data_IF_162384579779
#
_entry.id   IF_162384579779
#
_cell.length_a   1.000
_cell.length_b   1.000
_cell.length_c   1.000
_cell.angle_alpha   90.00
_cell.angle_beta   90.00
_cell.angle_gamma   90.00
#
_symmetry.space_group_name_H-M   'P 1'
#
loop_
_entity.id
_entity.type
_entity.pdbx_description
1 polymer ?
#
# COMPACT_ATOMS: atom_id res chain seq x y z
N UNK A 1 -6.85 -36.99 77.65
CA UNK A 1 -7.02 -38.47 76.77
C UNK A 1 -8.13 -37.82 76.26
N UNK A 2 -8.44 -37.74 74.93
CA UNK A 2 -7.17 -38.03 73.25
C UNK A 2 -8.17 -36.88 72.32
N UNK A 3 -7.64 -35.79 72.25
CA UNK A 3 -8.12 -35.17 71.13
C UNK A 3 -7.11 -35.21 69.94
N UNK A 4 -7.36 -36.33 68.86
CA UNK A 4 -7.12 -36.76 67.93
C UNK A 4 -7.76 -36.73 66.70
N UNK A 5 -7.48 -35.46 66.19
CA UNK A 5 -8.20 -34.98 64.34
C UNK A 5 -7.30 -34.15 63.91
N UNK A 6 -6.09 -34.30 63.76
CA UNK A 6 -5.40 -33.42 62.96
C UNK A 6 -5.38 -34.19 61.35
N UNK A 7 -5.16 -33.06 60.67
CA UNK A 7 -4.98 -32.98 58.90
C UNK A 7 -5.57 -33.93 57.76
N UNK A 8 -6.03 -33.47 57.36
CA UNK A 8 -5.67 -33.58 55.67
C UNK A 8 -6.78 -32.79 54.77
N UNK A 9 -7.46 -31.82 55.07
CA UNK A 9 -7.84 -31.16 53.79
C UNK A 9 -7.48 -29.16 53.98
N UNK A 10 -5.97 -28.86 53.60
CA UNK A 10 -5.83 -27.30 53.52
C UNK A 10 -4.40 -27.16 52.70
N UNK A 11 -4.47 -28.03 51.74
CA UNK A 11 -3.32 -27.68 50.24
C UNK A 11 -4.24 -27.93 49.22
N UNK A 12 -5.59 -27.29 48.81
CA UNK A 12 -5.79 -26.57 47.51
C UNK A 12 -5.47 -25.14 47.13
N UNK A 13 -3.76 -25.30 47.29
CA UNK A 13 -3.11 -24.03 46.45
C UNK A 13 -4.22 -23.44 45.41
N UNK A 14 -4.94 -22.80 45.50
CA UNK A 14 -4.92 -21.69 44.91
C UNK A 14 -3.78 -21.10 43.61
N UNK A 15 -3.81 -22.18 42.55
CA UNK A 15 -3.17 -21.81 41.37
C UNK A 15 -4.36 -20.76 41.23
N UNK A 16 -4.40 -19.14 41.54
CA UNK A 16 -4.21 -18.34 40.37
C UNK A 16 -3.60 -18.34 38.74
N UNK A 17 -4.04 -18.81 37.79
CA UNK A 17 -3.78 -18.97 37.33
C UNK A 17 -3.80 -17.31 36.72
N UNK A 18 -2.30 -16.98 36.61
CA UNK A 18 -2.49 -15.32 36.40
C UNK A 18 -2.59 -15.39 34.56
N UNK A 19 -4.01 -15.39 34.17
CA UNK A 19 -4.09 -15.31 32.77
C UNK A 19 -3.58 -14.12 32.32
N UNK A 20 -3.27 -14.08 31.17
CA UNK A 20 -2.33 -13.17 30.44
C UNK A 20 -3.42 -12.27 30.38
N UNK A 21 -3.54 -10.97 30.28
CA UNK A 21 -4.69 -9.97 30.21
C UNK A 21 -4.64 -9.78 28.65
N UNK A 22 -5.86 -9.96 28.61
CA UNK A 22 -6.40 -9.85 26.70
C UNK A 22 -5.91 -8.23 26.37
N UNK A 23 -5.32 -8.07 25.39
CA UNK A 23 -4.69 -6.80 25.19
C UNK A 23 -5.17 -6.80 23.56
N UNK A 24 -5.55 -5.31 23.16
CA UNK A 24 -6.63 -4.94 22.36
C UNK A 24 -6.03 -3.77 21.39
N UNK A 25 -5.82 -3.40 20.58
CA UNK A 25 -5.27 -2.35 19.47
C UNK A 25 -6.61 -2.75 18.38
N UNK A 26 -6.43 -1.13 17.68
CA UNK A 26 -7.40 -0.34 16.99
C UNK A 26 -6.37 -0.18 15.75
N UNK A 27 -6.65 -1.20 14.34
CA UNK A 27 -6.25 -1.14 13.72
C UNK A 27 -7.55 -0.07 12.78
N UNK A 28 -6.23 0.88 12.28
CA UNK A 28 -6.80 1.56 11.23
C UNK A 28 -6.91 1.31 10.30
N UNK A 29 -6.25 1.09 9.33
CA UNK A 29 -6.27 0.16 7.97
C UNK A 29 -4.44 -0.02 7.62
N UNK A 30 -4.63 -0.49 6.52
CA UNK A 30 -3.56 -0.47 5.30
C UNK A 30 -3.47 0.96 4.86
N UNK A 31 -2.34 0.93 5.14
CA UNK A 31 -1.91 2.44 4.00
C UNK A 31 -0.46 2.54 3.39
N UNK A 32 -0.60 2.87 2.11
CA UNK A 32 0.85 3.08 1.33
C UNK A 32 1.55 4.40 1.55
N UNK A 33 2.90 4.56 1.54
CA UNK A 33 3.90 5.39 1.85
C UNK A 33 3.46 6.21 3.09
N UNK A 34 2.58 5.76 4.03
CA UNK A 34 2.37 6.41 5.09
C UNK A 34 3.63 6.52 6.40
N UNK A 35 3.37 7.87 6.71
CA UNK A 35 4.38 7.71 8.42
C UNK A 35 3.30 8.65 9.14
N UNK A 36 3.60 8.43 10.28
CA UNK A 36 3.01 8.98 11.88
C UNK A 36 1.94 10.28 11.26
N UNK A 37 2.61 11.50 10.78
CA UNK A 37 2.31 12.81 10.63
C UNK A 37 1.19 12.79 9.59
N UNK A 38 0.84 11.73 8.96
CA UNK A 38 -0.32 11.66 7.83
C UNK A 38 -1.42 11.35 9.22
N UNK A 39 -1.36 11.15 9.72
CA UNK A 39 -2.65 10.43 11.33
C UNK A 39 -3.04 11.30 12.29
N UNK A 40 -2.69 13.08 12.49
CA UNK A 40 -2.55 14.23 12.73
C UNK A 40 -3.86 13.97 13.65
N UNK A 41 -5.00 14.01 12.48
CA UNK A 41 -6.28 14.44 13.33
C UNK A 41 -6.94 12.84 14.20
N UNK A 42 -6.39 11.69 14.22
CA UNK A 42 -6.62 10.73 15.13
C UNK A 42 -5.61 10.75 16.48
N UNK A 43 -4.38 11.32 15.97
CA UNK A 43 -3.34 11.56 17.05
C UNK A 43 -3.80 11.47 18.45
N UNK A 44 -5.12 12.62 19.21
CA UNK A 44 -5.13 13.00 19.79
C UNK A 44 -6.03 11.61 21.05
N UNK A 45 -6.43 10.51 19.94
CA UNK A 45 -7.43 9.57 20.02
C UNK A 45 -6.61 8.34 20.72
N UNK A 46 -5.01 8.08 20.44
CA UNK A 46 -3.86 7.36 20.75
C UNK A 46 -2.80 7.51 19.84
N UNK A 47 -1.56 6.51 20.38
CA UNK A 47 -0.47 6.78 19.53
C UNK A 47 -0.86 5.64 18.44
N UNK A 48 -0.28 6.44 17.42
CA UNK A 48 -0.60 5.77 16.18
C UNK A 48 0.88 5.31 15.50
N UNK A 49 0.82 3.91 15.23
CA UNK A 49 2.17 3.22 15.11
C UNK A 49 1.69 2.15 13.00
N UNK A 50 2.89 1.61 13.02
CA UNK A 50 2.44 0.92 11.84
C UNK A 50 4.08 -0.19 11.76
N UNK A 51 2.65 -1.41 11.04
CA UNK A 51 3.68 -2.43 11.03
C UNK A 51 4.08 -2.20 9.32
N UNK A 52 4.43 -2.18 8.43
CA UNK A 52 5.23 -3.10 7.38
C UNK A 52 4.93 -4.17 6.88
N UNK A 53 3.57 -4.19 5.80
CA UNK A 53 3.27 -5.45 5.22
C UNK A 53 3.39 -5.63 4.05
N UNK A 54 4.21 -4.78 3.41
CA UNK A 54 4.75 -5.17 1.77
C UNK A 54 5.18 -3.68 1.06
N UNK A 55 5.45 -3.73 0.33
CA UNK A 55 6.81 -2.13 -0.23
C UNK A 55 5.79 -1.37 -0.38
N UNK A 56 6.33 -0.23 0.89
CA UNK A 56 6.01 0.83 1.36
C UNK A 56 4.48 0.89 1.72
N UNK A 57 4.03 -0.49 2.00
CA UNK A 57 2.84 -0.43 2.92
C UNK A 57 3.09 -0.65 4.42
N UNK A 58 2.23 -0.15 5.11
CA UNK A 58 2.00 -0.08 6.69
C UNK A 58 0.55 -0.45 6.85
N UNK A 59 0.26 -1.60 7.60
CA UNK A 59 -0.75 -1.81 8.67
C UNK A 59 -0.46 -0.75 9.44
N UNK A 60 -1.64 0.09 9.79
CA UNK A 60 -1.59 1.15 10.74
C UNK A 60 -2.30 0.54 11.71
N UNK A 61 -2.20 1.36 12.93
CA UNK A 61 -2.68 0.52 13.92
C UNK A 61 -2.63 2.23 15.31
N UNK A 62 -3.82 2.46 16.22
CA UNK A 62 -4.12 3.30 16.72
C UNK A 62 -4.78 2.65 18.46
N UNK A 63 -3.05 2.78 19.26
CA UNK A 63 -3.78 2.96 20.57
C UNK A 63 -3.29 1.67 21.08
N UNK A 64 -2.88 1.12 22.20
CA UNK A 64 -3.22 -0.20 23.22
C UNK A 64 -3.89 -0.45 24.55
N UNK A 65 -5.25 -1.45 24.33
CA UNK A 65 -6.24 -1.21 25.36
C UNK A 65 -5.93 -2.52 26.29
N UNK A 66 -6.13 -2.50 27.31
CA UNK A 66 -6.22 -3.43 27.86
C UNK A 66 -8.59 -3.83 28.18
N UNK A 67 -8.51 -2.70 27.71
CA UNK A 67 -10.23 -2.79 27.53
C UNK A 67 -10.64 -3.19 26.36
N UNK A 68 -11.74 -3.98 25.96
CA UNK A 68 -12.17 -3.96 24.60
C UNK A 68 -13.20 -3.14 24.65
N UNK A 69 -14.02 -2.33 25.33
CA UNK A 69 -15.01 -1.92 25.05
C UNK A 69 -14.29 -0.14 25.20
N UNK A 70 -13.24 -0.14 25.47
CA UNK A 70 -12.56 0.96 24.71
C UNK A 70 -12.04 1.04 23.39
N UNK A 71 -11.62 0.22 23.04
CA UNK A 71 -11.06 -0.15 22.23
C UNK A 71 -12.00 -0.05 20.76
N UNK A 72 -13.18 -0.74 21.21
CA UNK A 72 -14.79 -0.88 20.39
C UNK A 72 -15.43 0.45 19.96
N UNK A 73 -14.97 1.48 20.66
CA UNK A 73 -15.33 2.56 20.88
C UNK A 73 -14.45 3.76 20.19
N UNK A 74 -13.12 3.62 19.76
CA UNK A 74 -12.49 3.99 19.76
C UNK A 74 -12.36 3.85 18.18
N UNK A 75 -12.47 2.41 17.79
CA UNK A 75 -12.88 1.61 16.44
C UNK A 75 -13.93 2.43 15.73
N UNK A 76 -15.45 2.56 16.46
CA UNK A 76 -16.23 3.00 16.31
C UNK A 76 -16.42 5.17 15.66
N UNK A 77 -15.25 5.33 16.36
CA UNK A 77 -14.81 6.39 16.95
C UNK A 77 -13.73 6.93 15.11
N UNK A 78 -12.91 6.16 15.05
CA UNK A 78 -12.40 6.14 14.13
C UNK A 78 -13.01 5.91 12.33
N UNK A 79 -14.02 4.76 12.61
CA UNK A 79 -15.14 4.57 11.53
C UNK A 79 -16.18 5.97 11.47
N UNK A 80 -16.28 6.89 12.15
CA UNK A 80 -17.29 8.03 12.27
C UNK A 80 -16.32 8.99 11.35
N UNK A 81 -14.89 8.74 11.84
CA UNK A 81 -14.02 9.91 10.96
C UNK A 81 -14.05 9.64 9.58
N UNK A 82 -13.92 8.58 9.19
CA UNK A 82 -13.59 7.95 7.86
C UNK A 82 -12.79 6.50 7.70
N UNK A 83 -12.32 6.21 8.98
CA UNK A 83 -11.84 4.90 8.92
C UNK A 83 -11.99 3.64 8.32
N UNK A 84 -12.67 3.54 7.59
CA UNK A 84 -14.09 2.49 7.62
C UNK A 84 -13.61 1.32 7.73
N UNK A 85 -12.50 0.99 7.61
CA UNK A 85 -11.99 -0.55 7.75
C UNK A 85 -11.33 -0.65 8.92
N UNK A 86 -11.62 0.53 10.16
CA UNK A 86 -11.29 0.45 11.51
C UNK A 86 -11.62 -0.61 12.39
N UNK A 87 -11.29 -1.66 12.78
CA UNK A 87 -11.36 -3.16 13.64
C UNK A 87 -10.38 -3.18 15.01
N UNK A 88 -11.33 -3.88 15.75
CA UNK A 88 -10.65 -4.17 16.97
C UNK A 88 -9.66 -5.53 16.60
N UNK A 89 -8.47 -5.91 16.57
CA UNK A 89 -7.82 -6.73 17.23
C UNK A 89 -7.09 -6.95 18.41
N UNK A 90 -7.35 -8.56 18.68
CA UNK A 90 -6.65 -8.89 20.12
C UNK A 90 -5.33 -8.89 19.69
N UNK A 91 -4.20 -8.83 20.35
CA UNK A 91 -3.12 -9.07 20.60
C UNK A 91 -2.73 -10.68 21.20
N UNK A 92 -2.31 -11.57 20.37
CA UNK A 92 -1.89 -12.79 21.34
C UNK A 92 -0.71 -12.21 22.58
N UNK A 93 -0.62 -12.76 23.37
CA UNK A 93 0.45 -12.86 24.36
C UNK A 93 2.39 -12.92 24.03
N UNK A 94 2.67 -12.11 24.13
CA UNK A 94 4.37 -12.90 24.09
C UNK A 94 5.07 -13.32 25.03
N UNK A 95 6.07 -13.24 24.38
CA UNK A 95 7.15 -13.51 25.79
C UNK A 95 7.85 -12.38 26.59
N UNK A 96 8.12 -12.84 27.18
CA UNK A 96 8.67 -12.08 28.54
C UNK A 96 9.71 -11.50 28.20
N UNK A 97 10.27 -10.23 28.22
CA UNK A 97 11.36 -9.33 28.13
C UNK A 97 11.80 -8.29 28.90
N UNK A 98 12.50 -8.25 29.28
CA UNK A 98 13.24 -6.82 30.16
C UNK A 98 14.03 -5.57 29.64
N UNK A 99 13.04 -4.56 29.56
CA UNK A 99 13.63 -3.17 29.29
C UNK A 99 13.94 -2.17 29.86
N UNK A 100 14.72 -1.60 29.43
CA UNK A 100 15.03 -0.13 30.23
C UNK A 100 13.73 0.82 30.24
N UNK A 101 13.52 1.35 30.71
CA UNK A 101 12.22 2.79 30.55
C UNK A 101 12.76 3.63 31.27
N UNK A 102 13.16 4.65 30.18
CA UNK A 102 13.83 6.01 30.17
C UNK A 102 12.76 7.05 30.48
N UNK A 103 11.99 7.14 29.81
CA UNK A 103 11.27 8.65 29.80
C UNK A 103 9.51 7.79 29.88
N UNK A 104 8.81 8.81 30.77
CA UNK A 104 7.36 8.36 30.63
C UNK A 104 6.83 9.75 30.14
N UNK A 105 6.24 9.79 28.85
CA UNK A 105 5.79 11.16 28.04
C UNK A 105 4.55 11.29 28.20
N UNK A 106 3.98 12.36 28.14
CA UNK A 106 2.34 12.46 27.56
C UNK A 106 2.09 12.05 25.93
N UNK A 107 1.34 11.47 25.58
CA UNK A 107 0.96 11.38 24.23
C UNK A 107 1.18 12.64 23.39
N UNK A 108 0.24 13.78 24.10
CA UNK A 108 0.65 15.25 23.04
C UNK A 108 2.29 16.20 23.23
N UNK A 109 2.27 15.26 24.13
CA UNK A 109 3.95 16.04 24.03
C UNK A 109 4.88 15.82 22.76
N UNK A 110 5.58 17.06 22.43
CA UNK A 110 6.90 16.40 21.51
C UNK A 110 8.05 15.39 21.60
N UNK A 111 7.98 14.53 20.80
CA UNK A 111 9.31 13.86 21.61
C UNK A 111 10.58 13.93 20.42
N UNK A 112 11.51 13.91 20.71
CA UNK A 112 12.69 13.61 19.82
C UNK A 112 13.35 12.96 20.10
N UNK A 113 12.73 11.83 18.71
CA UNK A 113 13.10 10.56 18.51
C UNK A 113 14.50 10.16 18.20
N UNK A 114 14.73 11.23 17.57
CA UNK A 114 16.56 11.56 17.00
C UNK A 114 17.37 11.31 17.96
N UNK A 115 17.23 12.40 19.02
CA UNK A 115 18.04 11.83 20.32
C UNK A 115 17.97 10.50 20.75
N UNK A 116 16.74 10.66 21.29
CA UNK A 116 16.17 9.42 21.78
C UNK A 116 17.04 7.95 21.16
N UNK A 117 16.78 7.95 19.73
CA UNK A 117 17.82 7.09 19.18
C UNK A 117 19.39 6.74 19.08
N UNK A 118 19.62 7.36 19.88
CA UNK A 118 21.20 7.70 20.79
C UNK A 118 21.49 6.27 21.34
N UNK A 119 20.58 6.09 22.13
CA UNK A 119 20.64 4.86 23.20
C UNK A 119 21.12 3.90 22.30
N UNK A 120 20.10 3.55 21.39
CA UNK A 120 20.13 2.34 20.74
C UNK A 120 18.42 2.15 20.04
N UNK A 121 17.90 1.07 20.01
CA UNK A 121 16.67 0.51 19.63
C UNK A 121 15.40 1.17 20.68
N UNK A 122 14.69 2.30 20.52
CA UNK A 122 13.76 2.48 20.51
C UNK A 122 12.03 1.71 20.77
N UNK A 123 11.74 1.36 21.66
CA UNK A 123 10.46 0.94 21.93
C UNK A 123 9.39 1.73 22.73
N UNK A 124 8.26 1.60 22.63
CA UNK A 124 6.98 2.39 23.34
C UNK A 124 5.80 1.40 23.67
N UNK A 125 5.43 1.81 24.94
CA UNK A 125 4.03 1.26 25.64
C UNK A 125 3.50 2.19 25.89
N UNK A 126 1.87 2.54 24.90
CA UNK A 126 0.58 3.15 25.06
C UNK A 126 0.02 2.93 26.31
N UNK A 127 -0.06 3.22 27.38
CA UNK A 127 -0.96 2.98 28.34
C UNK A 127 -2.06 4.52 28.83
N UNK A 128 -2.87 4.24 28.18
CA UNK A 128 -4.13 5.52 28.48
C UNK A 128 -2.99 7.09 27.33
N UNK A 129 -3.44 8.43 28.26
CA UNK A 129 -2.95 9.13 27.66
C UNK A 129 -0.80 9.21 27.78
N UNK A 130 -0.26 8.32 28.11
CA UNK A 130 1.09 8.22 28.57
C UNK A 130 1.41 7.10 27.66
N UNK A 131 2.87 7.82 27.20
CA UNK A 131 3.41 6.74 26.07
C UNK A 131 5.03 6.65 27.20
N UNK A 132 5.20 5.59 27.72
CA UNK A 132 6.56 4.90 28.32
C UNK A 132 7.44 4.82 27.35
N UNK A 133 8.39 5.18 27.19
CA UNK A 133 9.65 5.08 26.39
C UNK A 133 10.92 4.20 26.52
N UNK A 134 11.30 3.41 26.24
CA UNK A 134 12.17 2.06 26.62
C UNK A 134 13.48 2.42 25.50
N UNK A 135 14.32 1.19 26.11
CA UNK A 135 15.24 1.05 25.25
C UNK A 135 15.29 -0.58 25.47
N UNK A 136 16.36 -1.22 24.48
CA UNK A 136 16.69 -2.81 24.30
C UNK A 136 15.33 -3.48 24.39
N UNK A 137 15.94 -4.90 24.38
CA UNK A 137 14.61 -5.76 24.77
C UNK A 137 15.50 -7.24 24.79
N UNK A 138 15.80 -7.08 26.15
CA UNK A 138 17.19 -8.21 26.63
C UNK A 138 16.04 -9.40 27.46
N UNK A 139 17.08 -10.52 26.88
CA UNK A 139 16.38 -11.85 27.50
C UNK A 139 15.88 -12.37 28.68
N UNK A 140 16.81 -11.27 29.76
CA UNK A 140 16.84 -11.21 31.21
C UNK A 140 16.78 -9.82 31.84
N UNK A 141 16.63 -10.08 33.22
CA UNK A 141 16.96 -8.78 34.11
C UNK A 141 18.37 -8.59 34.06
N UNK A 142 18.60 -9.22 34.33
CA UNK A 142 20.66 -9.59 34.22
C UNK A 142 21.46 -8.32 33.28
N UNK A 143 20.88 -8.97 31.97
CA UNK A 143 21.26 -8.15 30.86
C UNK A 143 21.22 -6.57 30.86
N UNK A 144 19.53 -6.59 31.25
CA UNK A 144 19.25 -5.23 31.29
C UNK A 144 19.55 -4.27 32.27
N UNK A 145 20.19 -4.61 33.36
CA UNK A 145 20.79 -3.90 34.62
C UNK A 145 22.40 -3.74 34.32
N UNK A 146 22.96 -4.83 33.13
CA UNK A 146 24.33 -4.78 33.01
C UNK A 146 24.40 -3.16 31.83
N UNK A 147 23.05 -2.96 30.82
CA UNK A 147 23.02 -2.05 30.31
C UNK A 147 22.52 -0.91 30.47
N UNK A 148 21.95 -1.00 31.96
CA UNK A 148 21.45 0.92 32.90
C UNK A 148 22.30 1.29 32.73
N UNK A 149 23.38 1.07 33.40
CA UNK A 149 24.81 2.47 33.75
C UNK A 149 25.03 3.06 32.44
N UNK A 150 24.98 2.47 31.29
CA UNK A 150 25.12 3.28 30.17
C UNK A 150 24.12 4.09 29.71
N UNK A 151 22.94 3.93 29.59
CA UNK A 151 21.89 4.72 29.68
C UNK A 151 21.86 5.56 30.47
N UNK A 152 22.00 5.85 31.68
CA UNK A 152 21.41 6.73 32.75
C UNK A 152 23.06 7.89 32.32
N UNK A 153 24.52 7.38 31.95
CA UNK A 153 25.33 8.64 31.70
C UNK A 153 25.02 9.26 30.06
N UNK A 154 24.27 8.44 29.32
CA UNK A 154 23.56 9.70 28.86
C UNK A 154 22.24 10.55 29.06
N UNK A 155 21.97 10.78 29.89
CA UNK A 155 21.45 11.39 30.17
C UNK A 155 20.12 11.13 31.34
N UNK A 156 19.40 10.00 30.64
CA UNK A 156 18.03 8.91 31.51
C UNK A 156 18.42 8.55 33.28
N UNK A 157 18.85 9.52 33.90
CA UNK A 157 19.22 8.93 35.22
C UNK A 157 18.44 8.32 36.05
N UNK A 158 17.14 8.62 35.83
CA UNK A 158 15.79 8.07 36.03
C UNK A 158 15.61 6.65 35.62
N UNK A 159 16.14 6.21 34.48
CA UNK A 159 15.95 5.23 33.96
C UNK A 159 15.97 3.87 34.96
N UNK A 160 15.14 2.83 34.93
CA UNK A 160 15.20 2.14 35.55
C UNK A 160 14.70 0.33 34.82
N UNK A 161 15.08 -0.74 35.11
CA UNK A 161 14.32 -1.90 34.14
C UNK A 161 13.35 -2.41 34.96
N UNK A 162 12.51 -2.62 34.11
CA UNK A 162 11.56 -3.67 33.96
C UNK A 162 10.90 -5.15 33.25
N UNK A 163 10.34 -6.02 33.22
CA UNK A 163 9.96 -7.00 32.72
C UNK A 163 8.58 -6.69 32.18
N UNK A 164 8.21 -6.45 30.60
CA UNK A 164 7.01 -6.48 29.63
C UNK A 164 6.77 -7.49 29.09
N UNK A 165 5.66 -7.86 28.28
CA UNK A 165 5.64 -8.82 27.24
C UNK A 165 6.58 -8.28 26.16
N UNK A 166 6.97 -8.71 25.36
CA UNK A 166 6.86 -8.35 24.19
C UNK A 166 5.99 -7.73 23.37
N UNK A 167 5.31 -8.43 23.31
CA UNK A 167 4.16 -7.89 22.29
C UNK A 167 3.43 -6.83 22.85
N UNK A 168 3.51 -6.16 23.94
CA UNK A 168 2.85 -4.66 24.24
C UNK A 168 4.33 -3.62 23.88
N UNK A 169 5.08 -4.08 23.49
CA UNK A 169 6.55 -3.28 22.95
C UNK A 169 5.53 -2.37 21.19
N UNK A 170 5.75 -1.39 21.15
CA UNK A 170 5.71 -1.06 20.08
C UNK A 170 6.89 -0.67 19.63
N UNK A 171 7.50 -0.80 18.50
CA UNK A 171 8.88 -0.14 17.82
C UNK A 171 8.63 0.92 17.16
N UNK A 172 9.96 1.87 17.50
CA UNK A 172 10.36 3.65 16.61
C UNK A 172 10.86 3.22 15.38
N UNK A 173 10.54 3.06 15.04
CA UNK A 173 11.08 3.33 13.17
C UNK A 173 10.40 4.15 11.96
N UNK A 174 11.05 4.47 11.15
CA UNK A 174 11.11 5.42 9.68
C UNK A 174 9.21 5.85 10.12
N UNK A 175 8.62 4.69 9.99
CA UNK A 175 7.09 5.38 10.46
C UNK A 175 6.46 6.06 11.51
N UNK A 176 7.27 5.71 12.86
CA UNK A 176 6.89 6.51 13.99
C UNK A 176 8.09 7.63 13.97
N UNK A 177 8.46 7.83 13.19
CA UNK A 177 9.78 9.30 13.40
C UNK A 177 9.51 9.81 12.13
N UNK A 178 8.96 8.91 10.83
CA UNK A 178 8.75 10.65 9.39
C UNK A 178 10.11 10.48 8.78
N UNK A 179 11.07 9.87 9.63
CA UNK A 179 12.01 10.04 8.40
C UNK A 179 12.70 9.13 7.88
N UNK A 180 12.85 9.46 6.36
CA UNK A 180 13.39 8.52 5.88
C UNK A 180 14.72 8.21 5.30
N UNK A 181 14.98 7.51 6.19
CA UNK A 181 16.91 6.26 5.86
C UNK A 181 18.04 7.24 6.56
N UNK A 182 18.82 6.02 7.00
CA UNK A 182 18.86 5.76 8.20
C UNK A 182 19.21 5.87 9.61
N UNK A 183 18.68 5.82 10.65
CA UNK A 183 19.46 5.59 12.22
C UNK A 183 19.94 4.49 12.32
N UNK A 184 21.73 4.70 11.90
CA UNK A 184 22.96 3.97 12.08
C UNK A 184 22.50 3.61 13.87
N UNK A 185 22.32 2.68 14.42
CA UNK A 185 22.66 2.30 15.67
C UNK A 185 24.17 2.27 15.97
N UNK A 186 24.20 2.97 16.95
CA UNK A 186 24.98 2.60 17.24
C UNK A 186 25.64 1.73 18.63
N UNK A 187 25.76 0.34 18.60
CA UNK A 187 25.17 -0.34 19.00
C UNK A 187 26.26 -0.03 20.18
N UNK A 188 25.23 -0.09 21.53
CA UNK A 188 25.93 0.05 22.88
C UNK A 188 26.35 -1.63 23.91
N UNK A 189 27.65 -2.26 23.11
CA UNK A 189 28.50 -2.93 23.73
C UNK A 189 28.41 -4.26 22.72
N UNK A 190 29.00 -4.83 22.18
CA UNK A 190 28.77 -5.77 21.16
C UNK A 190 29.18 -7.20 21.47
N UNK A 191 29.08 -7.32 23.05
CA UNK A 191 28.94 -8.70 23.43
C UNK A 191 27.77 -9.24 24.54
N UNK A 192 26.47 -8.74 24.15
CA UNK A 192 25.01 -9.44 24.46
C UNK A 192 24.23 -8.84 23.33
N UNK A 193 23.74 -9.41 22.44
CA UNK A 193 23.01 -9.50 20.82
C UNK A 193 21.92 -9.12 22.12
N UNK A 194 20.94 -7.80 21.31
CA UNK A 194 19.55 -7.58 21.71
C UNK A 194 19.22 -8.87 20.54
N UNK A 195 17.59 -9.55 21.02
CA UNK A 195 17.29 -10.49 20.46
C UNK A 195 16.68 -10.34 18.85
N UNK A 196 17.45 -10.30 18.21
CA UNK A 196 17.37 -9.93 16.77
C UNK A 196 15.30 -10.71 16.55
N UNK A 197 14.40 -10.13 16.13
CA UNK A 197 13.18 -10.48 14.88
C UNK A 197 12.82 -9.22 14.48
N UNK A 198 12.33 -9.55 13.26
CA UNK A 198 10.99 -8.97 12.54
C UNK A 198 10.09 -8.63 13.29
N UNK A 199 9.48 -7.83 13.19
CA UNK A 199 8.27 -7.47 13.77
C UNK A 199 7.47 -8.75 12.91
N UNK A 200 6.87 -9.56 13.77
CA UNK A 200 5.66 -10.74 13.23
C UNK A 200 4.93 -10.26 12.14
N UNK A 201 4.89 -10.66 11.15
CA UNK A 201 3.94 -10.30 10.25
C UNK A 201 3.05 -11.05 11.07
N UNK A 202 1.44 -10.57 11.10
CA UNK A 202 0.54 -10.95 11.68
C UNK A 202 0.04 -12.00 10.94
N UNK A 203 0.54 -13.18 10.54
CA UNK A 203 -0.19 -14.52 9.92
C UNK A 203 -1.12 -15.26 10.70
N UNK A 204 -1.62 -15.22 9.60
CA UNK A 204 -3.22 -15.53 9.95
C UNK A 204 -3.20 -16.92 9.18
N UNK A 205 -3.22 -17.57 10.52
CA UNK A 205 -2.76 -18.85 10.59
C UNK A 205 -4.04 -19.84 9.71
N UNK A 206 -3.79 -20.59 8.90
CA UNK A 206 -4.39 -21.80 8.38
C UNK A 206 -4.86 -22.09 7.05
N UNK A 207 -3.64 -22.61 6.25
CA UNK A 207 -3.50 -23.40 5.27
C UNK A 207 -1.99 -24.05 5.07
N UNK A 208 -1.64 -25.08 5.28
CA UNK A 208 -0.23 -25.50 4.68
C UNK A 208 0.41 -25.34 3.22
N UNK A 209 1.62 -24.59 2.89
CA UNK A 209 2.51 -25.37 2.34
C UNK A 209 2.74 -27.13 2.49
N UNK A 210 3.46 -27.33 1.14
CA UNK A 210 4.88 -28.08 1.02
C UNK A 210 5.95 -27.59 0.31
N UNK A 211 6.92 -27.18 0.27
CA UNK A 211 8.07 -26.56 -0.28
C UNK A 211 8.76 -28.17 -1.26
N UNK A 212 9.17 -27.88 -2.14
CA UNK A 212 10.62 -28.31 -2.54
C UNK A 212 11.52 -27.15 -4.08
N UNK A 213 12.79 -27.25 -3.64
CA UNK A 213 13.96 -27.24 -4.33
C UNK A 213 14.55 -26.88 -5.75
N UNK A 214 14.94 -25.70 -5.42
CA UNK A 214 16.01 -25.28 -6.72
C UNK A 214 16.70 -26.04 -7.71
N UNK A 215 16.35 -25.67 -8.78
CA UNK A 215 17.60 -25.74 -10.02
C UNK A 215 17.18 -25.04 -11.30
N UNK A 216 18.57 -24.12 -11.48
CA UNK A 216 17.86 -23.72 -13.10
C UNK A 216 18.56 -24.37 -13.71
N UNK A 217 18.56 -25.04 -15.40
CA UNK A 217 19.21 -23.70 -16.34
C UNK A 217 18.48 -23.83 -17.79
N UNK A 218 18.45 -22.59 -18.54
CA UNK A 218 18.47 -23.10 -19.63
C UNK A 218 17.20 -21.84 -20.90
N UNK A 219 18.19 -21.05 -21.61
CA UNK A 219 16.99 -20.82 -22.94
C UNK A 219 16.81 -21.88 -23.88
N UNK A 220 15.52 -21.88 -24.10
CA UNK A 220 14.88 -22.14 -25.57
C UNK A 220 13.54 -22.03 -25.48
N UNK A 221 12.99 -21.25 -26.49
CA UNK A 221 12.00 -21.38 -27.25
C UNK A 221 11.96 -22.69 -27.88
N UNK A 222 10.89 -23.23 -27.65
CA UNK A 222 10.04 -23.53 -29.30
C UNK A 222 8.58 -23.38 -29.22
N UNK A 223 8.06 -22.84 -30.59
CA UNK A 223 6.44 -23.09 -30.85
C UNK A 223 5.90 -24.57 -30.50
N UNK A 224 4.64 -24.81 -30.58
CA UNK A 224 3.74 -25.12 -31.60
C UNK A 224 2.85 -25.37 -31.10
N UNK A 225 1.79 -24.83 -31.89
CA UNK A 225 0.16 -25.21 -31.81
C UNK A 225 -0.43 -24.85 -33.57
N UNK A 226 -0.74 -25.74 -34.08
CA UNK A 226 -1.03 -25.53 -35.35
C UNK A 226 -2.17 -25.86 -35.26
N UNK A 227 -3.14 -24.68 -36.17
CA UNK A 227 -4.29 -25.19 -36.99
C UNK A 227 -5.73 -25.11 -37.16
N UNK A 228 -5.58 -23.60 -37.78
CA UNK A 228 -7.10 -23.41 -38.82
C UNK A 228 -8.86 -23.13 -38.38
N UNK A 229 -9.66 -22.85 -39.25
CA UNK A 229 -9.79 -22.00 -40.04
C UNK A 229 -9.95 -20.63 -40.17
N UNK A 230 -9.47 -20.03 -41.24
CA UNK A 230 -9.93 -18.75 -41.75
C UNK A 230 -11.43 -18.41 -42.00
N UNK A 231 -11.93 -17.40 -41.87
CA UNK A 231 -12.78 -16.54 -43.43
C UNK A 231 -12.39 -15.08 -42.94
N UNK A 232 -12.59 -14.68 -44.09
CA UNK A 232 -12.86 -12.90 -43.71
C UNK A 232 -14.28 -12.34 -44.20
N UNK A 233 -14.31 -11.13 -43.78
CA UNK A 233 -15.67 -10.75 -44.49
C UNK A 233 -15.06 -9.11 -44.18
N UNK A 234 -14.26 -8.71 -45.58
CA UNK A 234 -15.14 -8.29 -46.68
C UNK A 234 -15.71 -6.89 -46.28
N UNK A 235 -15.23 -5.69 -47.17
CA UNK A 235 -15.59 -4.41 -46.73
C UNK A 235 -17.13 -4.33 -47.34
N UNK A 236 -17.13 -3.29 -46.75
CA UNK A 236 -18.55 -2.50 -46.53
C UNK A 236 -19.08 -1.81 -45.85
N UNK A 237 -19.08 -0.33 -45.59
CA UNK A 237 -19.95 0.92 -45.57
C UNK A 237 -19.03 1.93 -44.90
N UNK A 238 -18.64 3.26 -45.25
CA UNK A 238 -18.10 4.41 -45.14
C UNK A 238 -19.49 4.83 -44.89
N UNK A 239 -19.58 5.40 -43.28
CA UNK A 239 -20.47 6.33 -42.62
C UNK A 239 -20.13 7.44 -42.63
N UNK A 240 -20.44 8.86 -42.99
CA UNK A 240 -20.04 10.35 -42.73
C UNK A 240 -19.79 10.69 -41.46
N UNK A 241 -18.78 11.61 -41.46
CA UNK A 241 -17.93 11.74 -39.65
C UNK A 241 -19.27 12.69 -39.24
N UNK A 242 -19.28 12.12 -38.14
CA UNK A 242 -20.37 13.03 -37.06
C UNK A 242 -20.82 12.38 -36.20
N UNK A 243 -20.58 11.27 -35.63
CA UNK A 243 -21.20 10.37 -34.44
C UNK A 243 -20.12 10.45 -33.73
N UNK A 244 -20.41 11.47 -32.73
CA UNK A 244 -19.82 11.22 -30.72
C UNK A 244 -19.81 9.49 -30.78
N UNK A 245 -19.14 8.93 -30.30
CA UNK A 245 -18.91 7.42 -29.77
C UNK A 245 -19.68 7.40 -28.55
N UNK A 246 -21.16 6.89 -28.85
CA UNK A 246 -21.69 6.24 -27.54
C UNK A 246 -21.31 5.90 -26.16
N UNK A 247 -21.16 6.84 -25.23
CA UNK A 247 -20.72 6.77 -24.02
C UNK A 247 -20.54 4.83 -23.73
N UNK A 248 -19.81 3.96 -23.68
CA UNK A 248 -19.47 2.68 -23.14
C UNK A 248 -19.91 2.82 -21.40
N UNK A 249 -20.76 2.02 -21.05
CA UNK A 249 -21.01 2.00 -19.60
C UNK A 249 -19.70 2.67 -18.80
N UNK A 250 -19.78 3.63 -18.13
CA UNK A 250 -18.45 3.91 -17.36
C UNK A 250 -18.53 3.71 -15.93
N UNK A 251 -17.36 2.70 -15.46
CA UNK A 251 -17.22 2.00 -14.00
C UNK A 251 -17.46 3.45 -13.19
N UNK A 252 -18.69 2.90 -12.07
CA UNK A 252 -18.61 3.74 -10.90
C UNK A 252 -17.56 4.05 -9.96
N UNK A 253 -17.10 4.97 -10.07
CA UNK A 253 -15.41 5.43 -9.43
C UNK A 253 -16.02 5.58 -7.46
N UNK A 254 -15.72 4.44 -7.14
CA UNK A 254 -15.74 4.51 -5.63
C UNK A 254 -14.66 5.57 -4.52
N UNK A 255 -15.22 6.64 -4.70
CA UNK A 255 -14.63 8.17 -4.62
C UNK A 255 -14.15 8.24 -2.98
N UNK A 256 -14.52 7.38 -2.25
CA UNK A 256 -14.02 7.25 -0.71
C UNK A 256 -12.73 5.99 -0.97
N UNK A 257 -12.67 5.46 -1.38
CA UNK A 257 -11.77 4.22 -1.69
C UNK A 257 -10.58 5.06 -2.12
N UNK A 258 -9.38 4.78 -1.20
CA UNK A 258 -7.68 5.79 -1.48
C UNK A 258 -7.24 4.38 -2.62
N UNK A 259 -6.55 4.80 -3.35
CA UNK A 259 -5.88 4.21 -4.17
C UNK A 259 -4.40 5.10 -5.09
N UNK A 260 -3.38 4.11 -5.45
CA UNK A 260 -2.39 5.14 -6.32
C UNK A 260 -2.40 5.82 -7.28
N UNK A 261 -3.55 5.17 -8.36
CA UNK A 261 -3.84 5.74 -9.52
C UNK A 261 -4.72 6.79 -8.97
N UNK A 262 -4.99 7.22 -8.25
CA UNK A 262 -5.97 8.78 -7.95
C UNK A 262 -5.11 9.63 -6.95
N UNK A 263 -3.92 9.34 -6.66
CA UNK A 263 -3.02 10.03 -5.62
C UNK A 263 -1.99 10.65 -6.93
N UNK A 264 -1.41 9.85 -8.10
CA UNK A 264 -0.85 10.12 -9.15
C UNK A 264 -1.98 10.92 -9.84
N UNK A 265 -3.06 10.89 -10.27
CA UNK A 265 -4.28 12.33 -11.05
C UNK A 265 -3.96 12.86 -10.55
N UNK A 266 -4.23 12.95 -9.21
CA UNK A 266 -4.13 14.39 -8.10
C UNK A 266 -3.25 15.10 -8.56
N UNK A 267 -1.94 14.33 -8.34
CA UNK A 267 -0.27 15.10 -8.39
C UNK A 267 -0.36 15.97 -9.73
N UNK A 268 -0.73 14.98 -10.74
CA UNK A 268 -0.46 15.41 -12.21
C UNK A 268 -1.71 17.11 -12.39
N UNK A 269 -2.93 16.65 -11.89
CA UNK A 269 -4.21 17.99 -11.46
C UNK A 269 -3.65 18.93 -11.04
N UNK A 270 -2.83 18.63 -9.97
CA UNK A 270 -2.51 19.86 -9.12
C UNK A 270 -0.91 20.67 -9.86
N UNK A 271 0.18 20.07 -10.17
CA UNK A 271 1.05 20.76 -11.42
C UNK A 271 0.30 21.10 -12.08
N UNK A 272 -0.59 20.64 -12.41
CA UNK A 272 -1.48 21.78 -13.79
C UNK A 272 -2.56 22.98 -13.31
N UNK A 273 -2.97 23.22 -12.57
CA UNK A 273 -3.33 24.19 -11.73
C UNK A 273 -5.09 23.88 -11.79
N UNK A 274 -5.43 22.53 -12.16
CA UNK A 274 -6.77 22.04 -12.05
C UNK A 274 -7.28 21.86 -10.70
N UNK A 275 -6.24 21.52 -9.94
CA UNK A 275 -6.51 20.53 -8.39
C UNK A 275 -5.82 21.62 -7.60
N UNK A 276 -6.65 21.87 -6.38
CA UNK A 276 -6.10 22.94 -5.24
C UNK A 276 -6.40 21.87 -4.05
N UNK A 277 -6.75 21.18 -3.81
CA UNK A 277 -7.02 19.81 -2.94
C UNK A 277 -5.61 19.39 -2.07
N UNK A 278 -5.80 18.69 -1.63
CA UNK A 278 -4.48 17.68 -0.90
C UNK A 278 -4.16 16.75 -2.08
N UNK A 279 -3.30 15.74 -2.12
CA UNK A 279 -3.00 14.78 -3.08
C UNK A 279 -3.48 13.37 -1.79
N UNK A 280 -4.42 13.28 -1.80
CA UNK A 280 -4.91 12.62 -0.89
C UNK A 280 -5.47 10.95 -1.14
N UNK A 281 -5.44 10.42 -2.47
CA UNK A 281 -5.23 9.42 -3.11
C UNK A 281 -6.90 9.11 -2.91
N UNK A 282 -7.90 10.06 -3.18
CA UNK A 282 -9.26 9.73 -2.88
C UNK A 282 -9.96 10.29 -3.90
N UNK A 283 -10.26 9.59 -5.00
CA UNK A 283 -11.10 10.07 -6.01
C UNK A 283 -12.81 10.93 -5.96
N UNK A 284 -12.71 11.92 -4.75
CA UNK A 284 -13.37 12.36 -4.66
C UNK A 284 -14.54 13.52 -5.39
N UNK A 285 -15.65 14.14 -5.32
CA UNK A 285 -16.15 15.42 -5.86
C UNK A 285 -14.86 16.25 -6.53
N UNK A 286 -14.57 16.89 -5.51
CA UNK A 286 -13.35 17.51 -5.79
C UNK A 286 -12.00 16.83 -7.49
N UNK A 287 -11.62 15.74 -6.99
CA UNK A 287 -11.12 15.25 -7.70
C UNK A 287 -11.41 14.95 -8.91
N UNK A 288 -13.05 14.75 -8.87
CA UNK A 288 -13.74 14.51 -10.67
C UNK A 288 -13.60 16.15 -11.20
N UNK A 289 -14.34 16.83 -10.20
CA UNK A 289 -14.66 18.24 -10.78
C UNK A 289 -13.22 18.85 -11.52
N UNK A 290 -11.47 18.62 -11.05
CA UNK A 290 -10.35 18.96 -11.35
C UNK A 290 -9.85 17.63 -12.42
N UNK A 291 -10.46 17.02 -12.93
CA UNK A 291 -10.21 16.30 -13.83
C UNK A 291 -11.25 16.23 -15.06
N UNK A 292 -12.44 16.90 -14.46
CA UNK A 292 -13.08 16.84 -15.59
C UNK A 292 -12.93 18.59 -16.63
N UNK A 293 -11.97 19.12 -15.67
CA UNK A 293 -12.07 20.71 -16.05
C UNK A 293 -10.18 20.60 -16.98
N UNK A 294 -9.53 19.43 -16.25
CA UNK A 294 -8.72 19.52 -16.68
C UNK A 294 -8.95 18.82 -18.50
N UNK A 295 -9.67 17.66 -18.50
CA UNK A 295 -9.91 17.37 -19.25
C UNK A 295 -10.77 18.12 -20.61
N UNK A 296 -11.79 18.72 -19.95
CA UNK A 296 -12.10 19.66 -21.27
C UNK A 296 -11.19 20.73 -21.82
N UNK A 297 -10.73 21.53 -20.24
CA UNK A 297 -9.39 22.89 -20.57
C UNK A 297 -8.14 22.93 -21.02
N UNK A 298 -7.29 21.52 -20.49
CA UNK A 298 -6.18 21.78 -21.17
C UNK A 298 -5.80 21.85 -22.15
N UNK A 299 -4.76 22.68 -22.65
CA UNK A 299 -4.56 22.75 -24.12
C UNK A 299 -3.42 21.02 -24.08
N UNK A 300 -2.94 20.33 -23.29
CA UNK A 300 -1.93 19.59 -23.57
C UNK A 300 -3.30 18.21 -24.13
N UNK A 301 -4.52 18.19 -23.67
CA UNK A 301 -5.22 17.09 -24.18
C UNK A 301 -6.11 17.39 -25.19
N UNK A 302 -6.23 18.98 -25.83
CA UNK A 302 -6.88 19.50 -26.52
C UNK A 302 -6.68 18.59 -28.17
N UNK A 303 -5.35 18.75 -28.35
CA UNK A 303 -5.07 17.70 -29.91
C UNK A 303 -5.69 16.55 -29.84
N UNK A 304 -4.94 15.83 -28.67
CA UNK A 304 -5.87 14.35 -28.61
C UNK A 304 -7.20 14.01 -28.38
N UNK A 305 -7.66 14.81 -27.81
CA UNK A 305 -9.52 14.86 -28.13
C UNK A 305 -10.23 15.02 -29.13
N UNK A 306 -8.93 16.08 -30.05
CA UNK A 306 -9.50 15.80 -31.49
C UNK A 306 -9.33 14.93 -32.68
N UNK A 307 -8.15 14.29 -32.29
CA UNK A 307 -7.89 12.96 -32.77
C UNK A 307 -8.72 11.78 -32.84
N UNK A 308 -9.45 11.53 -31.57
CA UNK A 308 -9.98 10.62 -30.79
C UNK A 308 -11.51 10.02 -32.17
N UNK A 309 -11.77 11.03 -32.78
CA UNK A 309 -12.74 10.74 -34.02
C UNK A 309 -12.30 9.92 -35.13
N UNK A 310 -11.10 10.78 -35.22
CA UNK A 310 -9.81 9.52 -36.49
C UNK A 310 -9.86 8.38 -35.93
N UNK A 311 -9.63 8.03 -34.77
CA UNK A 311 -9.14 6.54 -33.77
C UNK A 311 -10.25 5.65 -34.53
N UNK A 312 -9.28 4.62 -35.08
CA UNK A 312 -10.09 3.05 -35.30
C UNK A 312 -10.31 2.08 -34.08
N UNK A 313 -11.32 2.41 -33.92
CA UNK A 313 -11.78 1.49 -32.34
C UNK A 313 -12.30 0.34 -32.96
N UNK A 314 -12.37 -0.96 -32.36
CA UNK A 314 -12.81 -1.84 -32.70
C UNK A 314 -14.18 -1.57 -32.01
N UNK A 315 -15.49 -2.13 -32.85
CA UNK A 315 -16.91 -1.66 -31.82
C UNK A 315 -16.83 -2.80 -30.50
N UNK A 316 -16.26 -3.71 -30.26
CA UNK A 316 -16.13 -4.53 -29.60
C UNK A 316 -15.22 -4.59 -28.24
N UNK A 317 -14.26 -3.30 -28.12
CA UNK A 317 -13.95 -3.04 -27.25
C UNK A 317 -14.10 -1.97 -26.45
N UNK A 318 -14.84 -2.97 -25.61
CA UNK A 318 -15.14 -1.57 -24.51
C UNK A 318 -14.89 -0.51 -23.90
N UNK A 319 -13.30 -1.30 -23.21
CA UNK A 319 -12.30 -0.55 -22.52
C UNK A 319 -12.17 0.95 -23.28
N UNK A 320 -11.68 0.23 -24.42
CA UNK A 320 -11.21 1.28 -25.58
C UNK A 320 -11.72 2.68 -25.72
N UNK A 321 -13.30 2.42 -25.77
CA UNK A 321 -14.43 3.33 -25.69
C UNK A 321 -14.57 4.42 -24.96
N UNK A 322 -14.42 4.20 -23.65
CA UNK A 322 -14.16 4.85 -22.70
C UNK A 322 -13.20 6.54 -23.01
N UNK A 323 -13.64 7.81 -22.57
CA UNK A 323 -13.42 8.39 -23.05
C UNK A 323 -11.68 9.11 -22.57
N UNK A 324 -11.25 8.40 -21.46
CA UNK A 324 -9.80 8.73 -21.12
C UNK A 324 -9.14 7.73 -21.48
N UNK A 325 -9.77 6.64 -22.26
CA UNK A 325 -8.79 5.18 -22.83
C UNK A 325 -8.72 5.62 -24.18
N UNK A 326 -9.79 6.20 -25.11
CA UNK A 326 -9.18 6.81 -26.20
C UNK A 326 -8.21 7.94 -26.81
N UNK A 327 -8.34 8.80 -25.25
CA UNK A 327 -7.59 10.17 -25.78
C UNK A 327 -6.14 9.20 -25.04
N UNK A 328 -6.10 8.22 -24.12
CA UNK A 328 -4.70 7.50 -23.77
C UNK A 328 -4.10 6.61 -25.52
N UNK A 329 -5.14 5.98 -25.82
CA UNK A 329 -4.61 5.35 -27.15
C UNK A 329 -4.18 6.57 -28.38
N UNK A 330 -4.60 8.02 -28.09
CA UNK A 330 -4.28 8.89 -29.15
C UNK A 330 -3.24 9.39 -28.92
N UNK A 331 -2.73 9.58 -27.37
CA UNK A 331 -1.86 9.57 -27.22
C UNK A 331 -0.32 9.20 -27.20
N UNK A 332 -0.41 7.75 -26.69
CA UNK A 332 0.42 6.37 -26.78
C UNK A 332 0.45 6.22 -28.42
N UNK A 333 0.06 6.16 -29.44
CA UNK A 333 0.20 6.65 -30.74
C UNK A 333 0.98 7.59 -31.33
N UNK A 334 0.89 9.03 -30.56
CA UNK A 334 1.68 9.89 -30.97
C UNK A 334 2.55 9.97 -30.44
N UNK A 335 2.78 9.31 -29.47
CA UNK A 335 4.57 9.09 -28.30
C UNK A 335 5.01 7.78 -29.54
N UNK A 336 4.35 6.56 -30.21
CA UNK A 336 4.92 5.66 -30.83
C UNK A 336 5.74 6.78 -31.68
N UNK A 337 5.74 7.37 -32.52
CA UNK A 337 6.25 8.42 -33.92
C UNK A 337 6.10 7.31 -34.88
N UNK A 338 5.19 6.55 -34.94
CA UNK A 338 5.01 5.54 -35.90
C UNK A 338 5.78 4.28 -36.31
N UNK A 339 6.11 3.68 -34.89
CA UNK A 339 6.52 2.90 -34.32
C UNK A 339 6.66 1.71 -33.66
N UNK A 340 4.97 1.61 -33.72
CA UNK A 340 3.89 0.58 -32.93
C UNK A 340 4.37 -0.53 -33.53
N UNK A 341 4.69 -2.24 -32.32
CA UNK A 341 4.17 -3.08 -32.87
C UNK A 341 3.46 -3.46 -33.17
N UNK A 342 2.75 -3.49 -34.11
CA UNK A 342 1.55 -3.79 -35.12
C UNK A 342 1.41 -5.60 -34.72
N UNK A 343 2.27 -6.21 -34.74
CA UNK A 343 1.97 -8.21 -34.11
C UNK A 343 1.76 -7.95 -32.29
N UNK A 344 2.37 -7.27 -31.68
CA UNK A 344 2.33 -6.89 -30.21
C UNK A 344 0.78 -6.37 -29.97
N UNK A 345 0.49 -5.31 -31.14
CA UNK A 345 -0.70 -4.77 -30.81
C UNK A 345 -2.13 -5.42 -31.62
N UNK A 346 -1.72 -7.21 -32.61
CA UNK A 346 -2.75 -7.88 -32.43
C UNK A 346 -2.81 -8.69 -31.32
N UNK A 347 -1.96 -8.98 -30.54
CA UNK A 347 -2.04 -9.59 -29.73
C UNK A 347 -2.94 -9.40 -27.98
N UNK A 348 -2.14 -8.08 -28.09
CA UNK A 348 -3.01 -7.24 -27.25
C UNK A 348 -4.20 -6.89 -27.32
N UNK A 349 -5.15 -6.90 -28.46
CA UNK A 349 -6.55 -6.83 -28.28
C UNK A 349 -7.30 -8.12 -28.28
N UNK A 350 -6.52 -9.33 -28.51
CA UNK A 350 -7.47 -10.36 -27.72
C UNK A 350 -6.74 -10.99 -26.25
N UNK A 351 -5.98 -9.99 -26.02
CA UNK A 351 -5.58 -10.32 -24.59
C UNK A 351 -6.81 -9.38 -23.44
N UNK A 352 -6.52 -8.08 -24.22
CA UNK A 352 -7.81 -7.10 -23.32
C UNK A 352 -9.15 -7.65 -23.54
N UNK A 353 -9.91 -8.28 -24.35
CA UNK A 353 -11.25 -8.75 -24.32
C UNK A 353 -11.27 -9.56 -22.83
N UNK A 354 -10.06 -11.07 -23.14
CA UNK A 354 -9.82 -11.55 -21.80
C UNK A 354 -9.71 -10.66 -20.68
N UNK A 355 -8.92 -10.10 -20.24
CA UNK A 355 -8.62 -9.13 -19.25
C UNK A 355 -10.02 -8.49 -18.91
N UNK A 356 -10.32 -7.87 -19.54
CA UNK A 356 -12.03 -7.42 -19.44
C UNK A 356 -12.63 -8.13 -18.87
N UNK A 357 -12.67 -9.34 -19.69
CA UNK A 357 -13.91 -10.02 -18.92
C UNK A 357 -13.06 -11.66 -17.81
N UNK A 358 -12.07 -10.91 -17.73
CA UNK A 358 -11.98 -11.73 -16.05
C UNK A 358 -12.42 -12.06 -14.77
N UNK A 359 -12.51 -13.58 -14.67
CA UNK A 359 -13.11 -13.64 -13.23
C UNK A 359 -12.30 -14.28 -12.38
N UNK A 360 -10.89 -14.03 -12.21
CA UNK A 360 -9.87 -14.47 -11.71
C UNK A 360 -8.45 -13.77 -11.54
N UNK A 361 -7.79 -13.25 -10.15
CA UNK A 361 -6.94 -12.72 -10.31
C UNK A 361 -5.84 -13.11 -11.44
N UNK A 362 -4.84 -11.98 -11.95
CA UNK A 362 -3.94 -12.91 -12.06
C UNK A 362 -2.76 -13.52 -11.82
N UNK A 363 -2.11 -14.37 -12.36
CA UNK A 363 -0.99 -15.61 -11.86
C UNK A 363 0.07 -14.52 -11.55
N UNK A 364 0.72 -14.84 -10.21
CA UNK A 364 1.83 -14.13 -9.50
C UNK A 364 3.12 -13.95 -10.97
N UNK A 365 3.28 -14.64 -11.48
CA UNK A 365 4.07 -14.56 -12.89
C UNK A 365 3.59 -12.96 -13.69
N UNK A 366 1.92 -12.83 -13.88
CA UNK A 366 1.46 -12.21 -14.84
C UNK A 366 1.28 -11.05 -13.76
N UNK A 367 1.53 -10.66 -13.02
CA UNK A 367 1.64 -9.70 -11.90
C UNK A 367 2.75 -8.79 -12.14
N UNK A 368 3.74 -9.70 -11.53
CA UNK A 368 5.51 -9.39 -11.62
C UNK A 368 5.44 -8.86 -12.99
N UNK A 369 4.68 -9.48 -14.51
CA UNK A 369 5.27 -8.60 -15.66
C UNK A 369 5.00 -8.02 -15.36
N UNK A 370 3.57 -7.24 -15.00
CA UNK A 370 2.84 -5.99 -15.23
C UNK A 370 3.48 -4.78 -14.69
N UNK A 371 4.22 -5.47 -13.79
CA UNK A 371 4.15 -4.22 -12.11
C UNK A 371 6.00 -3.84 -12.82
N UNK A 372 6.51 -4.99 -13.75
CA UNK A 372 7.61 -4.29 -13.65
C UNK A 372 7.75 -3.86 -15.37
N UNK A 373 6.92 -3.81 -16.04
CA UNK A 373 7.01 -3.28 -17.27
C UNK A 373 6.31 -1.70 -16.96
N UNK A 374 5.11 -1.56 -15.95
CA UNK A 374 4.69 -0.27 -15.59
C UNK A 374 6.14 0.61 -14.82
N UNK A 375 6.62 0.06 -13.98
CA UNK A 375 7.74 0.74 -13.30
C UNK A 375 8.98 1.07 -14.47
N UNK A 376 9.45 0.04 -15.38
CA UNK A 376 10.60 0.34 -16.12
C UNK A 376 9.58 1.19 -17.39
N UNK A 377 8.52 1.15 -17.66
CA UNK A 377 7.74 2.38 -18.68
C UNK A 377 8.19 3.89 -17.99
N UNK A 378 7.63 3.80 -17.00
CA UNK A 378 7.44 4.91 -16.10
C UNK A 378 8.73 5.80 -16.16
N UNK A 379 10.02 4.98 -15.54
CA UNK A 379 11.23 5.81 -15.62
C UNK A 379 11.67 5.99 -16.72
N UNK A 380 11.21 5.34 -17.94
CA UNK A 380 12.00 5.53 -19.17
C UNK A 380 11.01 7.32 -19.92
N UNK A 381 9.98 7.03 -19.80
CA UNK A 381 9.01 8.20 -20.10
C UNK A 381 9.48 9.21 -19.06
N UNK A 382 9.67 9.35 -17.83
CA UNK A 382 10.06 10.04 -16.83
C UNK A 382 11.33 10.99 -17.61
N UNK A 383 12.52 10.17 -17.89
CA UNK A 383 13.70 10.76 -18.44
C UNK A 383 13.08 11.23 -19.69
N UNK A 384 12.65 10.54 -20.66
CA UNK A 384 12.39 11.13 -21.96
C UNK A 384 11.80 12.59 -22.00
N UNK A 385 10.53 12.88 -21.24
CA UNK A 385 9.81 14.12 -20.78
C UNK A 385 10.80 15.16 -20.52
N UNK A 386 11.81 14.92 -19.97
CA UNK A 386 13.08 15.83 -19.45
C UNK A 386 14.01 16.38 -20.30
N UNK A 387 14.28 15.52 -21.07
CA UNK A 387 15.37 16.02 -22.61
C UNK A 387 14.49 16.85 -23.63
N UNK A 388 12.90 17.31 -23.32
CA UNK A 388 12.24 17.95 -24.73
C UNK A 388 10.95 18.78 -23.93
N UNK A 389 10.63 19.60 -23.90
CA UNK A 389 9.18 20.55 -23.84
C UNK A 389 8.25 19.59 -24.46
N UNK A 390 8.46 19.27 -25.77
CA UNK A 390 7.29 18.84 -26.38
C UNK A 390 7.24 17.31 -25.85
N UNK A 391 8.28 16.99 -25.43
CA UNK A 391 8.01 15.48 -24.78
C UNK A 391 7.40 15.62 -23.81
N UNK A 392 7.61 16.65 -22.55
CA UNK A 392 6.89 17.18 -21.71
C UNK A 392 5.44 17.06 -21.60
N UNK A 393 4.70 18.04 -22.66
CA UNK A 393 3.56 18.11 -22.78
C UNK A 393 3.00 16.76 -23.12
N UNK A 394 3.14 16.13 -24.12
CA UNK A 394 2.80 14.72 -24.54
C UNK A 394 2.85 13.63 -23.28
N UNK A 395 4.07 13.40 -22.41
CA UNK A 395 3.77 12.72 -21.11
C UNK A 395 2.84 13.14 -20.10
N UNK A 396 2.76 14.76 -20.18
CA UNK A 396 1.25 15.10 -19.08
C UNK A 396 0.37 14.60 -19.67
N UNK A 397 -0.18 14.87 -21.04
CA UNK A 397 -1.72 14.45 -21.69
C UNK A 397 -1.76 12.85 -20.90
N UNK A 398 -0.26 11.50 -21.14
CA UNK A 398 -0.60 10.76 -20.86
C UNK A 398 -0.80 10.81 -19.30
N UNK A 399 -0.02 11.01 -18.69
CA UNK A 399 -0.29 10.67 -17.02
C UNK A 399 -1.71 10.90 -16.71
N UNK A 400 -2.44 11.97 -17.43
CA UNK A 400 -3.84 12.03 -16.91
C UNK A 400 -4.50 11.03 -17.66
N UNK A 401 -4.74 10.88 -18.36
CA UNK A 401 -5.55 9.77 -19.75
C UNK A 401 -5.17 8.15 -18.96
N UNK A 402 -3.95 8.46 -18.32
CA UNK A 402 -3.34 6.64 -18.23
C UNK A 402 -4.13 6.62 -16.52
N UNK A 403 -4.16 7.61 -16.24
CA UNK A 403 -4.38 7.36 -14.16
C UNK A 403 -6.26 7.56 -14.05
N UNK A 404 -7.03 8.06 -14.69
CA UNK A 404 -7.87 8.40 -15.23
C UNK A 404 -8.82 6.74 -15.58
N UNK A 405 -7.97 6.60 -16.58
CA UNK A 405 -8.28 5.22 -16.92
C UNK A 405 -8.11 4.08 -16.09
N UNK A 406 -6.95 4.24 -14.86
CA UNK A 406 -6.48 3.24 -14.36
C UNK A 406 -7.62 3.11 -13.42
N UNK A 407 -7.99 4.34 -12.75
CA UNK A 407 -9.32 4.70 -11.37
C UNK A 407 -10.10 3.75 -11.72
N UNK A 408 -10.74 3.80 -13.11
CA UNK A 408 -12.09 3.44 -14.12
C UNK A 408 -11.76 2.12 -13.66
N UNK A 409 -10.60 1.18 -14.98
CA UNK A 409 -10.18 0.27 -14.84
C UNK A 409 -10.15 -1.00 -13.31
N UNK A 410 -9.85 -0.14 -12.02
CA UNK A 410 -9.82 -0.64 -10.95
C UNK A 410 -11.47 -1.26 -9.91
N UNK A 411 -11.76 0.15 -10.53
CA UNK A 411 -13.79 0.20 -10.35
C UNK A 411 -14.37 -1.02 -11.06
N UNK A 412 -13.90 -1.32 -12.21
CA UNK A 412 -14.91 -1.87 -13.24
C UNK A 412 -14.25 -3.49 -12.32
N UNK A 413 -12.82 -4.04 -12.32
CA UNK A 413 -12.51 -5.08 -11.44
C UNK A 413 -13.10 -4.91 -9.86
N UNK A 414 -13.21 -3.99 -9.25
CA UNK A 414 -13.78 -4.07 -7.96
C UNK A 414 -15.50 -4.73 -7.85
N UNK A 415 -16.20 -3.71 -9.18
CA UNK A 415 -17.57 -3.99 -9.35
C UNK A 415 -17.44 -5.52 -10.08
N UNK A 416 -17.21 -6.60 -10.18
CA UNK A 416 -16.78 -8.05 -10.46
C UNK A 416 -16.05 -8.84 -8.94
N UNK A 417 -16.07 -7.85 -8.08
CA UNK A 417 -16.18 -8.50 -6.66
C UNK A 417 -14.35 -8.83 -6.20
N UNK A 418 -13.65 -9.22 -7.59
CA UNK A 418 -12.18 -8.46 -7.48
C UNK A 418 -11.72 -8.05 -5.66
N UNK A 419 -10.44 -7.66 -5.16
CA UNK A 419 -10.35 -7.17 -4.34
C UNK A 419 -8.98 -6.00 -4.96
N UNK A 420 -9.05 -4.98 -3.89
CA UNK A 420 -7.79 -3.92 -4.54
C UNK A 420 -6.83 -4.25 -5.19
N UNK A 421 -5.80 -5.09 -4.39
CA UNK A 421 -4.73 -5.32 -4.89
C UNK A 421 -4.98 -6.54 -6.66
N UNK A 422 -5.60 -7.08 -6.42
CA UNK A 422 -6.42 -7.49 -7.49
C UNK A 422 -6.63 -6.71 -8.63
N UNK A 423 -7.60 -5.77 -8.49
CA UNK A 423 -8.15 -4.78 -9.19
C UNK A 423 -6.80 -4.23 -9.93
N UNK A 424 -6.15 -3.36 -9.14
CA UNK A 424 -4.78 -2.71 -9.75
C UNK A 424 -4.05 -3.58 -10.59
N UNK A 425 -3.96 -4.76 -10.15
CA UNK A 425 -2.79 -5.40 -10.93
C UNK A 425 -3.58 -6.41 -12.78
N UNK A 426 -4.94 -6.41 -12.44
CA UNK A 426 -5.63 -6.94 -13.55
C UNK A 426 -5.52 -4.85 -14.26
N UNK A 427 -6.03 -4.40 -13.32
CA UNK A 427 -6.04 -3.02 -14.02
C UNK A 427 -4.11 -2.69 -15.15
N UNK A 428 -3.69 -2.56 -14.00
CA UNK A 428 -2.27 -2.73 -15.12
C UNK A 428 -1.86 -3.43 -16.14
N UNK A 429 -2.14 -4.85 -16.27
CA UNK A 429 -2.24 -5.53 -17.44
C UNK A 429 -2.95 -5.36 -18.19
N UNK A 430 -4.20 -4.61 -18.06
CA UNK A 430 -4.97 -4.30 -19.29
C UNK A 430 -4.73 -3.00 -19.67
N UNK A 431 -3.98 -2.18 -19.05
CA UNK A 431 -3.23 -0.94 -19.37
C UNK A 431 -2.22 -1.46 -20.45
N UNK A 432 -1.10 -2.38 -19.77
CA UNK A 432 -0.47 -2.59 -20.93
C UNK A 432 -0.69 -3.76 -22.02
N UNK A 433 -1.97 -4.07 -21.94
CA UNK A 433 -2.19 -4.15 -23.29
C UNK A 433 -3.10 -3.04 -23.76
N UNK A 434 -3.44 -1.96 -23.62
CA UNK A 434 -3.13 -1.36 -24.30
C UNK A 434 -2.91 0.04 -24.92
N UNK A 435 -1.51 0.10 -24.42
CA UNK A 435 -0.57 1.48 -24.91
C UNK A 435 0.59 0.38 -25.32
N UNK A 436 0.86 -0.99 -24.68
CA UNK A 436 2.02 -1.79 -24.80
C UNK A 436 2.95 -1.52 -26.04
N UNK A 437 1.96 -1.91 -27.34
CA UNK A 437 2.48 -1.63 -28.71
C UNK A 437 3.17 -0.62 -29.11
N UNK A 438 2.26 0.25 -28.46
CA UNK A 438 2.89 1.95 -29.11
C UNK A 438 4.12 2.44 -28.18
N UNK A 439 4.42 1.78 -27.20
CA UNK A 439 5.61 2.13 -26.04
C UNK A 439 6.43 1.68 -25.48
N UNK A 440 6.54 -0.29 -26.84
CA UNK A 440 7.18 -0.73 -26.48
C UNK A 440 9.02 -0.18 -27.07
N UNK A 441 9.06 0.95 -27.64
CA UNK A 441 10.61 1.25 -27.70
C UNK A 441 10.90 2.22 -26.45
N UNK A 442 10.07 2.57 -25.19
CA UNK A 442 10.48 2.94 -24.09
C UNK A 442 10.81 1.95 -22.69
N UNK A 443 10.88 0.64 -23.63
CA UNK A 443 11.29 -0.73 -22.05
C UNK A 443 12.52 -0.66 -22.38
N UNK A 444 13.57 -0.73 -23.53
CA UNK A 444 14.78 -1.02 -23.89
C UNK A 444 16.05 0.50 -24.10
#
# INVERSE_FOLDING_TARGET
MTRFLTLCLLCCGLFTVLTAQAQYTVEVGAFQDADQGDFAEIKPLGFVYGSKIGDNVHQVYLGTFEDLNKAETLSMQLRARGFRNARVLQRPPGRSVAVIQMATKLLSSPIDWVDMGKVGNIFVENVDDKLKVMTGAYADVAAAQAALPSVRSMGYKDAFVKTIDFNRLIPIGAFETGVKEPLIPIQLNPQQQPVNNNPATYDNTGVQQPQAGVVYPGNSAPNTYNGVPTTPPSTGNVVAPGTTLPAANLPNIRGRFKRESATRLQTVLKEKGFYTGQVDGYYGGGTQAAYDQAFAGQHDLKKYRALVPLLEVPAGDAVMRWPSSSVLLAVSKDMAGGLTDNQLAAQSYAARQQLYSARQPLSASATARANSWSETLWANLGNWAAEDPVHAHMHSAFRLAYYQTQVLLEDHYMDKGFNADAAKDLALATLQNMVGADLERFLY
#
